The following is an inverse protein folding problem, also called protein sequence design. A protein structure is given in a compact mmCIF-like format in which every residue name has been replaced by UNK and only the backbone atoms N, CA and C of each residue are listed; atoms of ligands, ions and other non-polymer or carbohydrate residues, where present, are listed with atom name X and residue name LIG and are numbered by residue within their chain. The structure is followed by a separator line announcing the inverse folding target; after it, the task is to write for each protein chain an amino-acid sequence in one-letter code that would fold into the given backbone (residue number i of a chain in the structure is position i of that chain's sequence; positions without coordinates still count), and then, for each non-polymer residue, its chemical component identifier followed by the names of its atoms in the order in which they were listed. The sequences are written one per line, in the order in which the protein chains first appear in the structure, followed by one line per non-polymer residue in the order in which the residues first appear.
data_IF_024177026450
#
_entry.id   IF_024177026450
#
_cell.length_a   1.000
_cell.length_b   1.000
_cell.length_c   1.000
_cell.angle_alpha   90.00
_cell.angle_beta   90.00
_cell.angle_gamma   90.00
#
_symmetry.space_group_name_H-M   'P 1'
#
loop_
_entity.id
_entity.type
_entity.pdbx_description
1 polymer ?
#
# COMPACT_ATOMS: atom_id res chain seq x y z
N UNK A 1 -43.49 1.03 2.60
CA UNK A 1 -42.24 1.13 1.99
C UNK A 1 -41.50 1.32 2.99
N UNK A 2 -40.74 0.29 3.33
CA UNK A 2 -39.58 0.75 4.62
C UNK A 2 -38.48 0.63 3.90
N UNK A 3 -37.44 1.95 3.93
CA UNK A 3 -36.35 2.21 3.33
C UNK A 3 -35.06 1.39 4.06
N UNK A 4 -34.28 0.50 3.43
CA UNK A 4 -33.63 -0.19 3.72
C UNK A 4 -32.20 0.65 4.46
N UNK A 5 -32.17 1.26 5.70
CA UNK A 5 -30.99 2.00 6.05
C UNK A 5 -29.27 1.19 6.16
N UNK A 6 -29.23 0.95 4.55
CA UNK A 6 -27.62 0.54 4.53
C UNK A 6 -26.79 0.92 5.15
N UNK A 7 -26.38 0.79 6.11
CA UNK A 7 -25.49 1.13 7.03
C UNK A 7 -24.10 1.24 5.65
N UNK A 8 -23.22 2.60 6.04
CA UNK A 8 -22.00 2.49 5.24
C UNK A 8 -21.27 1.41 5.01
N UNK A 9 -20.35 0.71 4.13
CA UNK A 9 -19.53 -0.23 4.34
C UNK A 9 -18.24 0.20 5.69
N UNK A 10 -18.01 -0.52 6.24
CA UNK A 10 -16.96 -0.28 7.08
C UNK A 10 -15.79 0.51 6.35
N UNK A 11 -15.47 1.61 6.74
CA UNK A 11 -14.08 2.50 6.02
C UNK A 11 -12.85 1.86 6.32
N UNK A 12 -12.02 1.39 5.88
CA UNK A 12 -10.66 0.68 5.92
C UNK A 12 -9.97 2.00 6.16
N UNK A 13 -9.54 2.41 7.72
CA UNK A 13 -8.73 3.50 7.51
C UNK A 13 -7.12 2.94 7.26
N UNK A 14 -6.78 2.13 6.97
CA UNK A 14 -6.04 1.81 6.31
C UNK A 14 -5.61 2.00 4.62
N UNK A 15 -6.91 1.99 3.97
CA UNK A 15 -6.98 2.77 2.36
C UNK A 15 -6.67 4.37 2.72
N UNK A 16 -7.06 5.00 4.08
CA UNK A 16 -7.30 5.76 3.79
C UNK A 16 -5.75 6.92 3.90
N UNK A 17 -5.42 6.06 4.71
CA UNK A 17 -4.14 6.69 5.20
C UNK A 17 -3.07 6.76 4.18
N UNK A 18 -3.38 5.68 2.95
CA UNK A 18 -2.40 5.73 2.07
C UNK A 18 -2.71 7.09 0.50
N UNK A 19 -3.97 6.81 0.86
CA UNK A 19 -4.19 8.44 0.06
C UNK A 19 -3.53 9.41 0.63
N UNK A 20 -3.94 9.91 1.89
CA UNK A 20 -3.27 10.96 2.53
C UNK A 20 -1.60 10.91 2.19
N UNK A 21 -1.16 9.84 2.16
CA UNK A 21 0.32 9.55 2.09
C UNK A 21 0.89 10.00 0.72
N UNK A 22 0.20 9.39 -0.37
CA UNK A 22 0.36 10.26 -1.70
C UNK A 22 0.19 11.55 -1.98
N UNK A 23 -1.25 11.95 -1.52
CA UNK A 23 -1.61 13.57 -1.85
C UNK A 23 -0.29 14.41 -1.32
N UNK A 24 0.20 14.03 0.09
CA UNK A 24 1.42 14.78 0.60
C UNK A 24 2.38 14.39 -0.30
N UNK A 25 2.73 13.88 -0.47
CA UNK A 25 3.78 13.48 -1.65
C UNK A 25 4.05 14.31 -3.01
N UNK A 26 4.56 15.14 -3.30
CA UNK A 26 4.66 16.01 -4.65
C UNK A 26 5.71 14.54 -5.29
N UNK A 27 4.68 13.71 -6.04
CA UNK A 27 4.98 12.20 -6.76
C UNK A 27 4.53 12.90 -7.81
N UNK A 28 5.25 12.32 -9.35
CA UNK A 28 4.95 12.66 -10.62
C UNK A 28 3.57 11.43 -10.65
N UNK A 29 2.92 11.71 -11.56
CA UNK A 29 1.76 10.68 -11.75
C UNK A 29 1.75 9.15 -12.19
N UNK A 30 3.06 8.67 -12.62
CA UNK A 30 3.31 7.41 -12.80
C UNK A 30 3.92 7.06 -11.37
N UNK A 31 4.20 7.48 -11.06
CA UNK A 31 5.13 7.04 -9.65
C UNK A 31 3.92 6.97 -8.73
N UNK A 32 3.15 8.28 -8.24
CA UNK A 32 1.81 7.51 -7.68
C UNK A 32 1.15 6.67 -7.75
N UNK A 33 0.86 6.44 -9.50
CA UNK A 33 0.02 5.09 -9.48
C UNK A 33 0.52 3.54 -9.08
N UNK A 34 2.31 3.92 -9.60
CA UNK A 34 3.08 2.24 -8.88
C UNK A 34 2.80 2.31 -7.65
N UNK A 35 2.90 3.25 -6.87
CA UNK A 35 2.94 3.32 -5.15
C UNK A 35 1.75 2.72 -4.77
N UNK A 36 0.62 3.76 -5.51
CA UNK A 36 -1.16 3.33 -5.21
C UNK A 36 -1.12 1.49 -5.54
N UNK A 37 -0.48 1.09 -6.48
CA UNK A 37 -1.23 -0.21 -6.67
C UNK A 37 -0.29 -1.21 -5.63
N UNK A 38 1.19 -0.83 -5.56
CA UNK A 38 2.05 -1.88 -4.49
C UNK A 38 1.24 -1.87 -3.33
N UNK A 39 1.10 -0.31 -2.76
CA UNK A 39 0.33 -0.28 -1.27
C UNK A 39 -0.93 -1.22 -1.05
N UNK A 40 -2.07 -1.38 -2.19
CA UNK A 40 -3.25 -1.83 -2.21
C UNK A 40 -2.97 -3.69 -2.81
N UNK A 41 -1.83 -3.98 -2.92
CA UNK A 41 -1.45 -5.53 -3.09
C UNK A 41 -0.97 -5.89 -1.73
N UNK A 42 -0.01 -5.20 -0.52
CA UNK A 42 0.40 -5.02 0.60
C UNK A 42 -1.05 -5.01 2.15
N UNK A 43 -1.76 -4.04 0.75
CA UNK A 43 -2.67 -3.95 2.29
C UNK A 43 -3.70 -5.77 2.23
N UNK A 44 -3.95 -5.64 0.98
CA UNK A 44 -4.46 -6.86 0.59
C UNK A 44 -3.76 -8.31 0.92
N UNK A 45 -2.62 -8.47 1.17
CA UNK A 45 -1.75 -9.59 2.15
C UNK A 45 -1.61 -9.34 2.90
N UNK A 46 -1.72 -8.56 3.59
CA UNK A 46 -2.15 -8.22 5.31
C UNK A 46 -3.41 -7.50 5.84
N UNK A 47 -4.16 -8.57 6.97
CA UNK A 47 -5.27 -7.45 7.49
C UNK A 47 -4.81 -6.98 8.90
N UNK A 48 -3.46 -6.39 9.04
CA UNK A 48 -2.53 -5.80 10.29
C UNK A 48 -2.96 -4.07 9.33
N UNK A 49 -3.24 -3.67 10.92
CA UNK A 49 -3.24 -2.20 11.20
C UNK A 49 -1.66 -1.59 10.62
N UNK A 50 -1.60 -0.19 10.58
CA UNK A 50 -0.48 0.28 9.93
C UNK A 50 0.91 -0.04 11.53
N UNK A 51 0.21 0.80 12.55
CA UNK A 51 0.66 0.62 13.74
C UNK A 51 1.05 -0.74 14.19
N UNK A 52 0.83 -2.03 13.86
CA UNK A 52 1.73 -3.27 14.17
C UNK A 52 2.13 -4.00 12.61
N UNK A 53 2.27 -2.87 12.05
CA UNK A 53 3.42 -3.29 10.78
C UNK A 53 4.56 -2.85 11.44
N UNK A 54 5.57 -4.30 11.04
CA UNK A 54 7.12 -4.11 11.27
C UNK A 54 8.04 -4.48 10.41
N UNK A 55 9.17 -4.13 10.93
CA UNK A 55 9.86 -4.26 9.25
C UNK A 55 10.11 -5.86 8.66
N UNK A 56 9.98 -6.89 9.69
CA UNK A 56 10.09 -7.94 9.27
C UNK A 56 8.82 -8.67 8.95
N UNK A 57 7.59 -8.21 8.89
CA UNK A 57 6.55 -8.12 7.96
C UNK A 57 6.43 -7.16 6.69
N UNK A 58 7.46 -6.43 6.68
CA UNK A 58 7.74 -5.74 5.38
C UNK A 58 8.93 -7.05 4.38
N UNK A 59 9.53 -7.45 5.29
CA UNK A 59 10.68 -8.88 4.71
C UNK A 59 9.96 -9.75 4.11
N UNK A 60 8.74 -10.50 4.70
CA UNK A 60 8.16 -11.43 4.15
C UNK A 60 7.59 -10.71 3.29
N UNK A 61 6.38 -9.45 3.03
CA UNK A 61 5.69 -9.75 2.01
C UNK A 61 6.89 -9.37 0.75
N UNK A 62 7.41 -8.88 0.68
CA UNK A 62 9.19 -8.59 -0.23
C UNK A 62 9.57 -9.94 -0.66
N UNK A 63 9.83 -11.17 0.20
CA UNK A 63 9.87 -12.47 -0.15
C UNK A 63 9.38 -13.58 -0.70
N UNK A 64 7.38 -13.17 -0.75
CA UNK A 64 6.58 -13.67 -1.01
C UNK A 64 5.96 -13.22 -2.20
N UNK A 65 6.07 -11.69 -1.79
CA UNK A 65 5.93 -10.81 -3.49
C UNK A 65 7.47 -11.23 -4.70
N UNK A 66 8.67 -11.27 -4.06
CA UNK A 66 9.57 -11.54 -5.75
C UNK A 66 9.47 -13.29 -5.59
N UNK A 67 8.99 -14.19 -4.77
CA UNK A 67 8.84 -15.83 -5.50
C UNK A 67 7.55 -15.71 -6.20
N UNK A 68 6.51 -14.62 -6.33
CA UNK A 68 5.23 -14.62 -7.51
C UNK A 68 5.60 -13.78 -8.45
N UNK A 69 6.75 -13.22 -8.56
CA UNK A 69 6.75 -11.85 -9.41
C UNK A 69 8.01 -11.99 -10.03
N UNK A 70 8.69 -12.86 -11.06
CA UNK A 70 9.77 -12.87 -11.70
C UNK A 70 9.85 -11.44 -12.90
N UNK A 71 8.98 -10.51 -12.87
CA UNK A 71 8.96 -9.74 -13.92
C UNK A 71 7.71 -8.56 -12.96
N UNK A 72 8.81 -7.29 -13.17
CA UNK A 72 8.85 -5.68 -12.59
C UNK A 72 9.65 -4.61 -12.20
N UNK A 73 11.13 -5.50 -11.59
CA UNK A 73 12.02 -5.26 -10.50
C UNK A 73 12.71 -3.60 -11.36
N UNK A 74 12.55 -3.71 -12.56
CA UNK A 74 13.04 -2.84 -13.40
C UNK A 74 12.69 -0.88 -13.10
N UNK A 75 11.45 -1.15 -12.46
CA UNK A 75 10.65 0.15 -12.59
C UNK A 75 10.67 0.49 -11.22
N UNK A 76 11.04 0.08 -10.28
CA UNK A 76 11.25 0.03 -8.68
C UNK A 76 12.36 0.24 -8.20
N UNK A 77 13.64 0.17 -9.38
CA UNK A 77 14.71 0.66 -9.23
C UNK A 77 15.58 2.25 -9.44
N UNK A 78 14.14 2.78 -9.88
CA UNK A 78 14.49 4.32 -10.33
C UNK A 78 13.86 5.14 -9.12
N UNK A 79 13.42 4.35 -8.19
CA UNK A 79 13.11 4.70 -6.45
C UNK A 79 14.14 4.77 -4.95
N UNK A 80 15.19 5.76 -5.41
CA UNK A 80 15.42 5.81 -4.06
C UNK A 80 14.77 6.25 -3.17
N UNK A 81 13.04 6.07 -3.14
CA UNK A 81 12.53 6.38 -1.93
C UNK A 81 12.46 5.01 -1.17
N UNK A 82 12.87 4.25 -0.88
CA UNK A 82 12.52 2.97 0.04
C UNK A 82 13.50 3.66 0.91
N UNK A 83 13.70 4.46 0.99
CA UNK A 83 14.79 5.51 2.42
C UNK A 83 13.71 6.32 3.32
N UNK A 84 12.09 6.30 2.87
CA UNK A 84 11.03 7.18 3.99
C UNK A 84 10.31 6.54 4.20
N UNK A 85 10.24 5.22 4.80
CA UNK A 85 9.36 4.75 5.40
C UNK A 85 10.24 3.97 6.39
N UNK A 86 11.71 4.08 6.98
CA UNK A 86 12.36 3.68 8.37
C UNK A 86 12.95 5.00 8.98
N UNK A 87 11.89 6.08 9.00
CA UNK A 87 12.68 7.44 10.04
C UNK A 87 10.95 7.67 10.21
#
# INVERSE_FOLDING_TARGET
MKADARSPAPIDLREVRVTEFLQAGSLAANTEKAYRRELKKFLGWTDRPWAEITPRHLAQYKLESLELHQLDIEQIQNLDAFNILLF
#
